data_IF_498540423375
#
_entry.id   IF_498540423375
#
_cell.length_a   1.000
_cell.length_b   1.000
_cell.length_c   1.000
_cell.angle_alpha   90.00
_cell.angle_beta   90.00
_cell.angle_gamma   90.00
#
_symmetry.space_group_name_H-M   'P 1'
#
loop_
_entity.id
_entity.type
_entity.pdbx_description
1 polymer ?
#
# COMPACT_ATOMS: atom_id res chain seq x y z
N UNK A 1 24.58 -57.58 -44.14
CA UNK A 1 22.98 -58.70 -44.42
C UNK A 1 21.84 -58.54 -43.77
N UNK A 2 20.84 -57.40 -43.62
CA UNK A 2 19.77 -56.90 -44.06
C UNK A 2 19.22 -56.07 -43.04
N UNK A 3 19.52 -54.66 -42.40
CA UNK A 3 17.94 -53.92 -43.14
C UNK A 3 16.64 -53.94 -42.05
N UNK A 4 16.74 -52.99 -41.86
CA UNK A 4 14.74 -52.37 -41.89
C UNK A 4 14.48 -51.59 -41.10
N UNK A 5 14.06 -50.65 -40.97
CA UNK A 5 13.56 -49.09 -40.15
C UNK A 5 12.33 -49.25 -40.32
N UNK A 6 11.32 -48.81 -39.57
CA UNK A 6 9.96 -48.66 -39.48
C UNK A 6 9.39 -47.57 -38.13
N UNK A 7 8.89 -46.08 -38.33
CA UNK A 7 8.85 -45.54 -37.29
C UNK A 7 6.92 -45.98 -36.98
N UNK A 8 6.25 -46.09 -35.58
CA UNK A 8 5.18 -44.98 -35.62
C UNK A 8 4.92 -45.13 -34.05
N UNK A 9 5.08 -43.59 -33.40
CA UNK A 9 4.45 -43.68 -32.26
C UNK A 9 3.14 -43.39 -31.93
N UNK A 10 2.31 -43.97 -30.96
CA UNK A 10 0.90 -43.61 -30.32
C UNK A 10 1.13 -42.75 -29.46
N UNK A 11 1.01 -42.11 -28.77
CA UNK A 11 0.92 -41.37 -27.24
C UNK A 11 -0.33 -41.72 -26.74
N UNK A 12 -0.78 -42.35 -25.89
CA UNK A 12 -2.10 -42.29 -25.32
C UNK A 12 -1.81 -41.23 -24.86
N UNK A 13 -2.95 -40.35 -24.76
CA UNK A 13 -3.31 -38.56 -23.88
C UNK A 13 -4.95 -39.19 -23.10
N UNK A 14 -4.35 -39.19 -21.76
CA UNK A 14 -5.11 -39.40 -20.89
C UNK A 14 -5.05 -38.15 -19.23
N UNK A 15 -5.94 -37.82 -18.46
CA UNK A 15 -6.60 -36.36 -18.69
C UNK A 15 -6.92 -35.74 -17.76
N UNK A 16 -6.18 -34.37 -17.93
CA UNK A 16 -6.49 -33.23 -16.97
C UNK A 16 -6.21 -31.97 -17.62
N UNK A 17 -7.02 -31.36 -18.81
CA UNK A 17 -7.48 -29.71 -19.07
C UNK A 17 -8.62 -30.47 -19.37
N UNK A 18 -10.02 -30.39 -18.14
CA UNK A 18 -11.37 -30.02 -18.46
C UNK A 18 -11.94 -29.29 -17.40
N UNK A 19 -11.56 -27.80 -17.66
CA UNK A 19 -12.07 -27.27 -16.41
C UNK A 19 -11.75 -25.69 -16.16
N UNK A 20 -12.20 -25.33 -17.92
CA UNK A 20 -12.36 -23.71 -18.06
C UNK A 20 -13.31 -23.80 -19.47
N UNK A 21 -14.52 -23.11 -19.45
CA UNK A 21 -15.34 -22.81 -20.36
C UNK A 21 -16.79 -23.11 -20.00
N UNK A 22 -17.31 -22.41 -18.71
CA UNK A 22 -18.88 -22.53 -18.46
C UNK A 22 -19.24 -21.37 -19.07
N UNK A 23 -20.12 -21.29 -20.29
CA UNK A 23 -20.74 -20.30 -20.68
C UNK A 23 -22.47 -20.17 -20.45
N UNK A 24 -22.88 -19.21 -20.26
CA UNK A 24 -24.77 -20.28 -20.15
C UNK A 24 -25.35 -19.91 -20.96
N UNK A 25 -26.05 -20.44 -21.70
CA UNK A 25 -27.14 -21.12 -22.54
C UNK A 25 -28.30 -19.80 -22.85
N UNK A 26 -28.17 -19.34 -23.96
CA UNK A 26 -29.33 -18.49 -24.97
C UNK A 26 -28.73 -17.62 -26.01
N UNK A 27 -28.54 -18.00 -27.26
CA UNK A 27 -28.60 -17.28 -27.94
C UNK A 27 -28.60 -18.36 -29.48
N UNK A 28 -29.17 -18.18 -30.86
CA UNK A 28 -29.06 -18.70 -31.97
C UNK A 28 -27.99 -18.61 -32.69
N UNK A 29 -27.25 -19.71 -33.21
CA UNK A 29 -26.83 -19.00 -34.14
C UNK A 29 -27.10 -18.04 -35.38
N UNK A 30 -26.52 -17.19 -36.12
CA UNK A 30 -26.31 -16.62 -37.29
C UNK A 30 -26.37 -17.64 -38.74
N UNK A 31 -26.96 -17.80 -39.27
CA UNK A 31 -27.34 -18.42 -40.60
C UNK A 31 -28.62 -19.03 -41.29
N UNK A 32 -29.32 -18.06 -41.76
CA UNK A 32 -29.76 -17.38 -43.00
C UNK A 32 -30.24 -16.23 -43.88
N UNK A 33 -30.50 -17.05 -45.55
CA UNK A 33 -30.49 -16.42 -46.00
C UNK A 33 -31.57 -14.59 -45.91
N UNK A 34 -31.23 -13.85 -46.88
CA UNK A 34 -32.42 -12.78 -47.11
C UNK A 34 -32.44 -11.21 -46.06
N UNK A 35 -31.12 -10.74 -45.95
CA UNK A 35 -31.11 -9.57 -45.66
C UNK A 35 -30.16 -8.44 -46.36
N UNK A 36 -30.89 -8.15 -47.61
CA UNK A 36 -30.03 -7.04 -48.44
C UNK A 36 -29.59 -5.40 -47.61
N UNK A 37 -28.47 -4.79 -48.15
CA UNK A 37 -27.72 -3.96 -48.41
C UNK A 37 -27.78 -2.73 -46.96
N UNK A 38 -26.24 -3.12 -46.48
CA UNK A 38 -26.20 -1.53 -45.43
C UNK A 38 -24.78 -1.64 -45.14
N UNK A 39 -23.84 -0.84 -45.95
CA UNK A 39 -22.64 -0.40 -45.43
C UNK A 39 -22.06 -0.44 -44.14
N UNK A 40 -20.94 -1.17 -43.95
CA UNK A 40 -20.02 -1.02 -42.56
C UNK A 40 -20.10 -2.29 -42.16
N UNK A 41 -19.21 -2.74 -42.61
CA UNK A 41 -18.64 -4.48 -42.24
C UNK A 41 -16.99 -4.57 -43.06
N UNK A 42 -16.09 -3.69 -42.96
CA UNK A 42 -15.07 -3.95 -44.56
C UNK A 42 -14.16 -3.26 -43.56
N UNK A 43 -13.99 -3.80 -42.50
CA UNK A 43 -12.38 -3.20 -41.68
C UNK A 43 -11.72 -4.22 -40.77
N UNK A 44 -12.37 -5.37 -40.15
CA UNK A 44 -12.01 -6.48 -39.11
C UNK A 44 -11.88 -7.83 -39.74
N UNK A 45 -11.07 -7.97 -41.22
CA UNK A 45 -10.68 -8.87 -41.29
C UNK A 45 -9.17 -9.07 -41.89
N UNK A 46 -8.74 -8.06 -41.64
CA UNK A 46 -6.94 -7.52 -41.60
C UNK A 46 -5.84 -7.58 -40.63
N UNK A 47 -6.54 -7.69 -39.41
CA UNK A 47 -5.75 -8.13 -38.36
C UNK A 47 -6.02 -8.77 -37.45
N UNK A 48 -6.27 -10.26 -37.97
CA UNK A 48 -5.94 -11.49 -37.32
C UNK A 48 -5.15 -12.81 -38.17
N UNK A 49 -4.16 -12.07 -38.90
CA UNK A 49 -3.19 -13.28 -39.80
C UNK A 49 -1.60 -12.84 -39.12
N UNK A 50 -1.53 -12.05 -38.71
CA UNK A 50 0.28 -11.30 -38.07
C UNK A 50 0.50 -12.07 -36.58
N UNK A 51 -0.48 -12.86 -35.96
CA UNK A 51 -0.25 -13.55 -34.66
C UNK A 51 0.40 -14.93 -34.45
N UNK A 52 0.18 -15.42 -35.14
CA UNK A 52 0.43 -17.02 -35.58
C UNK A 52 1.36 -17.49 -36.24
N UNK A 53 2.19 -16.31 -36.21
CA UNK A 53 3.92 -17.13 -36.87
C UNK A 53 4.61 -16.86 -36.12
N UNK A 54 4.66 -16.04 -34.96
CA UNK A 54 5.67 -15.51 -34.32
C UNK A 54 5.91 -16.83 -32.60
N UNK A 55 4.80 -17.82 -32.53
CA UNK A 55 4.73 -18.21 -31.57
C UNK A 55 5.52 -19.51 -31.55
N UNK A 56 5.51 -19.90 -32.98
CA UNK A 56 6.27 -21.29 -33.19
C UNK A 56 7.43 -21.42 -33.61
N UNK A 57 8.61 -20.11 -33.47
CA UNK A 57 9.97 -20.10 -33.64
C UNK A 57 10.65 -19.89 -31.96
N UNK A 58 10.17 -19.56 -31.39
CA UNK A 58 10.79 -19.43 -30.18
C UNK A 58 10.47 -20.69 -29.22
N UNK A 59 10.53 -21.73 -29.56
CA UNK A 59 10.75 -23.40 -28.96
C UNK A 59 11.49 -24.38 -29.36
N UNK A 60 12.39 -23.51 -30.43
CA UNK A 60 13.32 -24.65 -30.76
C UNK A 60 15.05 -23.94 -30.58
N UNK A 61 15.26 -23.19 -29.67
CA UNK A 61 16.59 -23.05 -28.64
C UNK A 61 17.06 -22.81 -27.57
N UNK A 62 16.14 -23.79 -26.74
CA UNK A 62 16.37 -23.95 -25.09
C UNK A 62 16.85 -25.34 -24.78
N UNK A 63 17.17 -25.90 -25.75
CA UNK A 63 17.83 -27.58 -25.60
C UNK A 63 19.14 -27.57 -26.06
N UNK A 64 19.94 -26.96 -25.70
CA UNK A 64 21.31 -27.16 -26.34
C UNK A 64 22.42 -26.26 -25.08
N UNK A 65 22.38 -25.89 -24.10
CA UNK A 65 23.22 -25.71 -23.08
C UNK A 65 23.33 -26.51 -21.82
N UNK A 66 23.26 -27.49 -21.69
CA UNK A 66 23.42 -28.42 -20.40
C UNK A 66 24.58 -29.85 -21.10
N UNK A 67 25.18 -29.26 -20.83
CA UNK A 67 26.71 -30.56 -20.64
C UNK A 67 28.25 -29.61 -20.70
N UNK A 68 28.67 -30.25 -19.28
CA UNK A 68 30.12 -29.73 -19.02
C UNK A 68 30.23 -28.26 -17.96
N UNK A 69 30.27 -29.12 -16.80
CA UNK A 69 30.88 -28.53 -16.01
C UNK A 69 31.25 -29.46 -15.47
N UNK A 70 32.90 -29.93 -15.73
CA UNK A 70 34.01 -31.15 -15.05
C UNK A 70 33.94 -29.64 -13.94
N UNK A 71 34.26 -31.34 -13.05
CA UNK A 71 34.66 -30.58 -11.59
C UNK A 71 36.62 -30.79 -11.50
N UNK A 72 37.11 -29.13 -11.16
CA UNK A 72 38.09 -28.75 -10.64
C UNK A 72 38.28 -28.68 -9.72
N UNK A 73 38.90 -29.62 -8.74
CA UNK A 73 39.35 -29.47 -7.39
C UNK A 73 40.64 -28.64 -6.68
N UNK A 74 40.13 -27.46 -6.91
CA UNK A 74 41.11 -26.63 -6.62
C UNK A 74 41.81 -26.89 -4.90
N UNK A 75 42.72 -27.76 -4.44
CA UNK A 75 43.05 -27.72 -3.44
C UNK A 75 43.81 -26.50 -2.54
N UNK A 76 43.02 -25.43 -2.48
CA UNK A 76 43.96 -24.23 -1.73
C UNK A 76 43.87 -24.38 -0.19
N UNK A 77 44.70 -24.34 0.90
CA UNK A 77 45.28 -24.90 1.78
C UNK A 77 44.64 -23.54 2.26
N UNK A 78 43.76 -23.55 3.72
CA UNK A 78 43.50 -22.70 4.36
C UNK A 78 44.61 -21.91 5.30
N UNK A 79 45.19 -21.30 5.89
CA UNK A 79 46.07 -20.58 6.74
C UNK A 79 45.00 -20.67 8.03
N UNK A 80 45.48 -20.67 9.27
CA UNK A 80 44.84 -21.17 10.81
C UNK A 80 46.09 -19.91 10.88
N UNK A 81 45.32 -18.50 10.77
CA UNK A 81 45.16 -18.08 11.37
C UNK A 81 44.31 -17.03 13.16
N UNK A 82 45.65 -17.57 13.71
CA UNK A 82 45.04 -17.86 15.31
C UNK A 82 44.47 -16.38 15.48
N UNK A 83 43.36 -15.48 15.80
CA UNK A 83 43.73 -14.11 16.72
C UNK A 83 43.70 -13.47 17.20
N UNK A 84 44.81 -12.86 17.62
CA UNK A 84 45.29 -12.14 18.87
C UNK A 84 44.42 -11.83 19.71
N UNK A 85 44.40 -12.22 21.54
CA UNK A 85 43.42 -11.89 22.21
C UNK A 85 43.95 -10.24 22.46
N UNK A 86 43.46 -9.36 21.69
CA UNK A 86 43.14 -7.95 22.56
C UNK A 86 41.89 -7.62 23.84
N UNK A 87 42.66 -7.29 25.10
CA UNK A 87 41.68 -7.44 25.89
C UNK A 87 41.64 -5.71 25.37
N UNK A 88 40.79 -5.69 25.60
CA UNK A 88 39.81 -4.55 25.46
C UNK A 88 39.38 -4.03 26.65
N UNK A 89 40.05 -2.61 27.83
CA UNK A 89 39.92 -2.61 28.58
C UNK A 89 38.46 -1.61 28.36
N UNK A 90 37.42 -2.04 29.74
CA UNK A 90 35.76 -1.58 29.48
C UNK A 90 35.86 -0.30 30.06
N UNK A 91 35.83 0.86 28.95
CA UNK A 91 35.36 2.04 29.22
C UNK A 91 34.18 2.31 29.06
N UNK A 92 33.66 2.29 30.59
CA UNK A 92 31.94 3.33 30.78
C UNK A 92 31.71 4.63 29.47
N UNK A 93 30.70 4.17 28.67
CA UNK A 93 30.64 5.53 28.16
C UNK A 93 29.92 6.48 28.71
N UNK A 94 30.39 7.87 28.54
CA UNK A 94 29.91 8.88 29.18
C UNK A 94 28.11 9.06 29.18
N UNK A 95 28.00 9.38 30.29
CA UNK A 95 26.41 9.47 29.93
C UNK A 95 25.64 10.88 30.04
N UNK A 96 25.65 10.69 28.36
CA UNK A 96 24.99 11.74 27.02
C UNK A 96 23.18 11.69 27.83
N UNK A 97 23.56 13.07 28.83
CA UNK A 97 22.26 13.30 29.46
C UNK A 97 21.39 13.71 27.91
N UNK A 98 20.58 13.34 27.31
CA UNK A 98 19.87 14.48 26.58
C UNK A 98 19.02 14.81 27.10
N UNK A 99 18.76 16.35 26.61
CA UNK A 99 18.03 17.31 27.29
C UNK A 99 16.61 17.16 26.58
N UNK A 100 15.57 16.89 27.73
CA UNK A 100 14.19 16.52 28.20
C UNK A 100 13.63 17.11 26.96
N UNK A 101 12.90 16.55 25.55
CA UNK A 101 12.00 16.99 24.95
C UNK A 101 11.10 17.10 25.97
N UNK A 102 10.54 17.72 26.32
CA UNK A 102 9.11 18.24 26.87
C UNK A 102 8.04 18.48 25.49
N UNK A 103 7.44 17.35 24.85
CA UNK A 103 6.91 17.43 23.58
C UNK A 103 5.51 17.08 24.41
N UNK A 104 4.31 18.29 24.54
CA UNK A 104 3.25 17.58 24.86
C UNK A 104 2.48 17.17 23.76
N UNK A 105 2.42 16.01 24.33
CA UNK A 105 1.19 14.87 23.43
C UNK A 105 -0.35 15.39 24.11
N UNK A 106 -0.72 16.78 23.84
CA UNK A 106 -2.05 16.88 23.92
C UNK A 106 -2.69 16.68 22.82
N UNK A 107 -3.43 15.34 23.20
CA UNK A 107 -4.80 15.12 21.94
C UNK A 107 -5.63 16.62 22.24
N UNK A 108 -5.89 17.67 21.42
CA UNK A 108 -6.88 18.39 20.92
C UNK A 108 -8.51 17.71 21.75
N UNK A 109 -8.43 17.76 22.88
CA UNK A 109 -9.63 17.35 23.00
C UNK A 109 -10.63 18.34 23.89
N UNK A 110 -11.13 18.86 22.85
CA UNK A 110 -12.05 20.26 22.98
C UNK A 110 -12.64 20.44 21.94
N UNK A 111 -14.20 20.97 21.77
CA UNK A 111 -14.46 21.82 20.43
C UNK A 111 -14.18 23.18 21.09
N UNK A 112 -14.32 23.98 19.57
CA UNK A 112 -14.08 23.61 18.81
C UNK A 112 -13.51 22.89 17.92
N UNK A 113 -12.68 22.04 17.53
CA UNK A 113 -11.27 20.94 17.12
C UNK A 113 -10.56 22.01 16.32
N UNK A 114 -9.45 22.12 16.23
CA UNK A 114 -8.51 23.34 15.56
C UNK A 114 -7.66 21.61 14.62
N UNK A 115 -7.46 22.56 13.33
CA UNK A 115 -6.13 22.23 12.69
C UNK A 115 -4.87 22.74 13.39
N UNK A 116 -4.25 21.30 13.77
CA UNK A 116 -3.14 21.55 14.12
C UNK A 116 -1.75 22.09 13.36
N UNK A 117 -1.00 23.09 13.27
CA UNK A 117 0.14 23.54 12.71
C UNK A 117 1.24 22.00 11.73
N UNK A 118 1.14 22.44 10.83
CA UNK A 118 2.35 21.39 9.99
C UNK A 118 3.37 20.94 10.78
N UNK A 119 4.03 19.89 11.21
CA UNK A 119 5.21 19.50 12.18
C UNK A 119 6.41 20.08 11.33
N UNK A 120 6.04 20.03 10.10
CA UNK A 120 7.38 20.69 9.39
C UNK A 120 6.68 21.93 8.39
N UNK A 121 8.32 21.97 7.77
CA UNK A 121 8.15 23.39 6.60
C UNK A 121 7.37 22.41 5.54
N UNK A 122 6.44 23.31 4.38
CA UNK A 122 5.53 22.82 3.60
C UNK A 122 6.68 22.15 2.38
N UNK A 123 7.97 22.96 2.04
CA UNK A 123 8.78 22.21 1.09
C UNK A 123 9.53 20.94 2.08
N UNK A 124 9.58 20.47 2.92
CA UNK A 124 10.29 19.77 3.81
C UNK A 124 10.13 18.48 3.32
N UNK A 125 9.19 18.24 1.88
CA UNK A 125 8.93 16.84 1.86
C UNK A 125 9.38 16.76 0.10
N UNK A 126 10.28 17.39 -0.09
CA UNK A 126 10.62 17.35 -1.72
C UNK A 126 12.08 16.95 -1.42
N UNK A 127 12.22 15.98 -2.33
CA UNK A 127 11.42 16.14 -3.71
C UNK A 127 10.43 15.15 -4.26
N UNK A 128 9.56 14.48 -3.12
CA UNK A 128 8.83 12.98 -3.02
C UNK A 128 7.21 14.01 -2.63
N UNK A 129 7.01 14.89 -2.18
CA UNK A 129 5.51 15.57 -2.25
C UNK A 129 6.26 17.43 -2.17
N UNK A 130 5.38 18.22 -3.32
CA UNK A 130 5.85 19.29 -3.53
C UNK A 130 4.87 20.36 -2.85
N UNK A 131 5.55 21.47 -2.26
CA UNK A 131 5.09 22.36 -1.50
C UNK A 131 4.30 22.72 -1.91
N UNK A 132 3.05 22.79 -2.76
CA UNK A 132 2.07 23.64 -3.26
C UNK A 132 1.01 22.11 -3.51
N UNK A 133 1.22 21.45 -2.99
CA UNK A 133 -0.04 20.46 -2.53
C UNK A 133 0.39 20.19 -0.82
N UNK A 134 1.93 20.43 -0.22
CA UNK A 134 1.49 20.57 1.06
C UNK A 134 0.53 21.62 1.24
N UNK A 135 0.67 22.45 0.95
CA UNK A 135 0.19 23.75 1.29
C UNK A 135 -1.75 23.61 1.10
N UNK A 136 -2.30 23.29 -0.02
CA UNK A 136 -3.33 22.97 -0.42
C UNK A 136 -3.86 22.11 0.35
N UNK A 137 -3.12 20.90 0.94
CA UNK A 137 -3.89 20.00 0.77
C UNK A 137 -3.88 19.62 2.89
N UNK A 138 -2.96 20.27 3.41
CA UNK A 138 -3.38 20.99 5.04
C UNK A 138 -4.42 22.23 4.88
N UNK A 139 -3.99 23.17 4.42
CA UNK A 139 -4.48 24.27 4.62
C UNK A 139 -5.90 24.75 3.58
N UNK A 140 -6.12 23.76 3.19
CA UNK A 140 -7.73 23.90 2.36
C UNK A 140 -8.04 22.93 3.01
N UNK A 141 -7.53 21.30 2.35
CA UNK A 141 -8.16 19.87 2.39
C UNK A 141 -8.70 19.85 3.63
N UNK A 142 -7.45 20.04 4.56
CA UNK A 142 -7.63 19.21 6.21
C UNK A 142 -8.71 20.44 7.30
N UNK A 143 -8.33 22.15 6.70
CA UNK A 143 -8.97 22.87 7.24
C UNK A 143 -10.66 22.56 7.27
N UNK A 144 -11.26 22.34 5.56
CA UNK A 144 -12.50 22.04 5.38
C UNK A 144 -12.99 20.87 6.16
N UNK A 145 -12.13 20.16 6.33
CA UNK A 145 -12.83 18.67 7.49
C UNK A 145 -12.70 19.21 8.97
N UNK A 146 -11.92 20.24 9.47
CA UNK A 146 -12.25 20.72 10.64
C UNK A 146 -12.97 21.33 10.66
N UNK A 147 -13.36 22.81 9.74
CA UNK A 147 -14.77 23.30 10.00
C UNK A 147 -15.64 23.23 9.33
N UNK A 148 -16.03 21.71 9.16
CA UNK A 148 -17.16 21.28 8.50
C UNK A 148 -17.49 19.99 9.62
N UNK A 149 -16.69 19.61 10.57
CA UNK A 149 -17.05 18.48 11.42
C UNK A 149 -17.51 19.45 12.31
N UNK A 150 -16.86 20.84 13.10
CA UNK A 150 -17.23 21.54 13.89
C UNK A 150 -19.06 22.21 13.67
N UNK A 151 -19.07 22.22 12.77
CA UNK A 151 -20.56 23.18 12.18
C UNK A 151 -21.62 21.78 12.52
N UNK A 152 -21.28 20.49 12.17
CA UNK A 152 -21.76 19.22 12.08
C UNK A 152 -22.29 19.30 14.09
N UNK A 153 -21.37 19.51 14.54
CA UNK A 153 -21.47 19.21 16.12
C UNK A 153 -22.18 20.51 16.64
N UNK A 154 -22.33 21.58 16.16
CA UNK A 154 -22.91 22.52 16.59
C UNK A 154 -23.93 22.49 17.57
N UNK A 155 -25.17 21.58 17.01
CA UNK A 155 -26.51 21.34 17.58
C UNK A 155 -26.22 20.02 18.70
N UNK A 156 -25.14 19.41 19.10
CA UNK A 156 -25.14 18.40 19.76
C UNK A 156 -23.86 18.52 20.92
N UNK A 157 -23.97 19.32 22.00
CA UNK A 157 -23.40 19.41 22.95
C UNK A 157 -22.52 18.12 23.78
N UNK A 158 -23.53 17.00 23.35
CA UNK A 158 -22.73 15.76 24.18
C UNK A 158 -21.82 15.28 23.10
N UNK A 159 -22.00 15.58 22.21
CA UNK A 159 -20.67 15.08 20.66
C UNK A 159 -19.61 16.00 21.30
N UNK A 160 -19.97 17.19 21.03
CA UNK A 160 -19.13 18.06 21.64
C UNK A 160 -18.05 17.93 22.39
N UNK A 161 -17.71 16.88 23.52
CA UNK A 161 -17.20 16.34 24.54
C UNK A 161 -16.40 15.08 24.22
N UNK A 162 -16.73 14.46 23.26
CA UNK A 162 -15.96 13.69 22.66
C UNK A 162 -14.83 13.88 21.77
N UNK A 163 -13.49 13.05 21.39
CA UNK A 163 -12.44 12.94 20.50
C UNK A 163 -13.11 12.91 18.97
N UNK A 164 -12.40 13.46 17.96
CA UNK A 164 -12.86 12.98 16.40
C UNK A 164 -13.01 10.83 16.87
N UNK A 165 -11.54 10.27 17.01
CA UNK A 165 -11.38 9.11 16.73
C UNK A 165 -12.41 8.52 17.84
N UNK A 166 -13.04 9.31 18.97
CA UNK A 166 -14.25 8.61 19.26
C UNK A 166 -15.30 8.50 18.68
N UNK A 167 -15.42 9.56 18.21
CA UNK A 167 -17.26 9.91 17.07
C UNK A 167 -17.06 8.75 15.71
N UNK A 168 -15.74 8.29 15.22
CA UNK A 168 -15.41 7.63 14.47
C UNK A 168 -15.93 6.16 15.19
N UNK A 169 -15.59 5.49 16.67
CA UNK A 169 -15.49 4.58 16.99
C UNK A 169 -16.57 4.16 16.97
N UNK A 170 -17.86 5.45 17.80
CA UNK A 170 -19.13 5.07 18.39
C UNK A 170 -20.31 5.76 16.82
N UNK A 171 -19.42 5.95 15.71
CA UNK A 171 -20.57 6.10 14.52
C UNK A 171 -21.83 5.70 14.71
N UNK A 172 -22.78 5.00 15.12
CA UNK A 172 -23.89 4.19 15.33
C UNK A 172 -24.48 4.92 16.28
N UNK A 173 -24.09 5.41 17.56
CA UNK A 173 -24.29 6.66 18.59
C UNK A 173 -24.36 7.88 17.83
N UNK A 174 -23.67 8.28 17.04
CA UNK A 174 -23.93 9.42 16.65
C UNK A 174 -25.24 9.38 15.84
N UNK A 175 -26.07 10.28 16.23
CA UNK A 175 -27.25 10.89 15.51
C UNK A 175 -27.85 10.64 14.08
N UNK A 176 -28.70 10.14 13.39
CA UNK A 176 -28.56 9.94 11.85
C UNK A 176 -28.66 10.95 10.79
N UNK A 177 -29.19 12.11 11.46
CA UNK A 177 -29.45 13.50 10.38
C UNK A 177 -27.56 14.23 10.65
N UNK A 178 -26.69 13.88 11.10
CA UNK A 178 -25.16 14.40 11.70
C UNK A 178 -24.33 13.11 11.04
N UNK A 179 -24.57 11.83 11.46
CA UNK A 179 -23.94 10.75 11.26
C UNK A 179 -23.18 10.56 9.63
N UNK A 180 -23.50 11.20 8.82
CA UNK A 180 -22.74 11.17 7.36
C UNK A 180 -21.79 12.35 7.40
N UNK A 181 -21.78 13.44 8.23
CA UNK A 181 -21.28 14.67 7.92
C UNK A 181 -20.07 13.87 9.26
N UNK A 182 -20.09 14.08 10.24
CA UNK A 182 -19.09 13.21 11.26
C UNK A 182 -18.30 11.91 10.78
N UNK A 183 -18.99 11.13 9.82
CA UNK A 183 -18.32 10.16 9.27
C UNK A 183 -17.23 10.60 8.50
N UNK A 184 -17.68 11.68 7.45
CA UNK A 184 -17.05 12.14 6.95
C UNK A 184 -16.16 12.75 6.76
N UNK A 185 -16.38 14.01 7.77
CA UNK A 185 -15.01 15.17 8.12
C UNK A 185 -14.60 14.56 9.14
N UNK A 186 -15.26 13.80 10.19
CA UNK A 186 -14.38 13.13 11.26
C UNK A 186 -12.97 12.32 10.70
N UNK A 187 -14.19 11.34 10.28
CA UNK A 187 -12.78 10.48 9.61
C UNK A 187 -11.30 11.83 8.53
N UNK A 188 -11.99 12.27 7.54
CA UNK A 188 -11.03 13.65 6.83
C UNK A 188 -9.86 14.25 7.98
N UNK A 189 -10.70 14.76 8.72
CA UNK A 189 -9.33 15.53 10.22
C UNK A 189 -8.87 14.00 10.86
N UNK A 190 -9.46 12.82 11.29
CA UNK A 190 -7.98 11.96 11.76
C UNK A 190 -7.37 11.63 11.10
N UNK A 191 -7.65 10.98 9.55
CA UNK A 191 -6.73 10.75 8.52
C UNK A 191 -6.05 11.53 8.37
N UNK A 192 -6.24 13.14 7.97
CA UNK A 192 -5.07 13.58 7.80
C UNK A 192 -3.79 13.80 8.55
N UNK A 193 -4.80 14.63 9.84
CA UNK A 193 -3.84 14.25 11.71
C UNK A 193 -2.71 13.79 11.57
N UNK A 194 -2.90 12.29 11.29
CA UNK A 194 -2.30 11.29 11.43
C UNK A 194 -1.14 11.45 10.01
N UNK A 195 -1.51 11.44 8.81
CA UNK A 195 -0.79 11.40 7.46
C UNK A 195 0.24 12.38 7.72
N UNK A 196 0.55 13.94 8.40
CA UNK A 196 1.56 14.56 8.88
C UNK A 196 2.40 14.10 9.93
N UNK A 197 1.60 13.43 11.00
CA UNK A 197 2.87 12.83 11.81
C UNK A 197 3.51 11.72 11.22
N UNK A 198 3.01 10.93 10.23
CA UNK A 198 3.74 9.80 9.69
C UNK A 198 5.19 10.02 9.21
N UNK A 199 4.90 11.03 8.60
CA UNK A 199 6.11 11.75 7.64
C UNK A 199 6.77 13.08 8.34
N UNK A 200 8.28 12.73 7.88
CA UNK A 200 9.10 13.85 8.24
C UNK A 200 10.14 14.22 7.20
N UNK A 201 10.58 15.51 7.31
CA UNK A 201 11.70 15.27 6.40
C UNK A 201 13.39 14.64 7.04
N UNK A 202 14.14 14.05 5.72
CA UNK A 202 15.06 13.23 5.71
C UNK A 202 14.38 11.97 6.79
N UNK A 203 13.31 11.47 6.14
CA UNK A 203 12.30 10.17 6.69
C UNK A 203 13.08 9.15 5.75
N UNK A 204 12.03 8.40 5.75
CA UNK A 204 12.41 6.79 4.90
C UNK A 204 13.49 5.69 5.10
N UNK A 205 14.00 5.16 4.03
CA UNK A 205 14.66 4.00 4.60
C UNK A 205 13.67 2.78 5.13
N UNK A 206 14.20 2.01 5.68
CA UNK A 206 13.87 0.66 6.58
C UNK A 206 13.07 1.25 7.50
N UNK A 207 12.02 -0.08 7.81
CA UNK A 207 11.56 0.29 9.05
C UNK A 207 12.69 0.03 10.61
N UNK A 208 12.84 0.12 11.32
CA UNK A 208 13.50 -0.19 12.50
C UNK A 208 12.82 -0.45 13.98
N UNK A 209 13.03 -1.18 14.97
CA UNK A 209 12.23 -1.38 15.72
C UNK A 209 11.09 -2.32 15.83
N UNK A 210 10.12 -2.59 16.45
CA UNK A 210 9.17 -3.34 16.93
C UNK A 210 8.15 -3.25 15.56
N UNK A 211 8.22 -2.22 15.02
CA UNK A 211 7.54 -2.52 13.56
C UNK A 211 7.97 -3.15 12.24
N UNK A 212 9.44 -3.10 12.62
CA UNK A 212 10.38 -3.80 11.46
C UNK A 212 10.27 -5.54 11.71
N UNK A 213 9.86 -5.70 12.96
CA UNK A 213 9.62 -7.32 13.18
C UNK A 213 8.51 -7.74 13.20
N UNK A 214 7.36 -6.82 13.40
CA UNK A 214 5.95 -7.27 13.12
C UNK A 214 5.63 -7.45 11.64
N UNK A 215 6.71 -6.50 11.07
CA UNK A 215 6.18 -6.76 9.99
C UNK A 215 6.93 -7.58 8.97
N UNK A 216 8.40 -8.33 9.15
CA UNK A 216 8.65 -9.22 8.78
C UNK A 216 8.10 -10.90 9.06
N UNK A 217 7.15 -10.68 10.03
CA UNK A 217 6.16 -11.98 11.03
C UNK A 217 5.13 -11.63 9.72
N UNK A 218 4.52 -10.57 9.75
CA UNK A 218 3.22 -10.52 9.08
C UNK A 218 3.22 -10.72 7.22
N UNK A 219 4.17 -10.07 6.87
CA UNK A 219 4.58 -9.67 5.45
C UNK A 219 5.74 -10.95 4.90
N UNK A 220 6.68 -11.06 5.32
CA UNK A 220 7.67 -11.86 5.00
C UNK A 220 8.70 -11.22 5.02
N UNK A 221 9.03 -9.81 4.50
CA UNK A 221 9.61 -9.02 4.14
C UNK A 221 9.24 -7.30 4.36
N UNK A 222 10.21 -6.68 4.20
CA UNK A 222 9.72 -5.20 3.79
C UNK A 222 9.19 -4.92 2.79
N UNK A 223 10.08 -5.95 1.42
CA UNK A 223 9.46 -5.53 0.36
C UNK A 223 8.69 -6.05 0.09
N UNK A 224 8.49 -7.41 0.63
CA UNK A 224 7.00 -7.73 0.37
C UNK A 224 5.61 -6.89 1.10
N UNK A 225 5.83 -6.44 2.08
CA UNK A 225 5.08 -5.61 2.62
C UNK A 225 4.74 -4.30 1.96
N UNK A 226 6.03 -3.45 1.34
CA UNK A 226 5.79 -2.31 0.49
C UNK A 226 5.13 -2.76 -1.05
N UNK A 227 5.78 -4.04 -1.26
CA UNK A 227 4.88 -4.23 -2.73
C UNK A 227 3.45 -4.05 -2.51
N UNK A 228 2.80 -5.01 -1.06
CA UNK A 228 1.47 -5.51 -0.86
C UNK A 228 0.78 -3.81 -0.77
N UNK A 229 1.74 -3.21 -0.26
CA UNK A 229 0.80 -1.68 0.47
C UNK A 229 0.61 -0.71 -0.94
N UNK A 230 1.74 -1.04 -1.73
CA UNK A 230 1.86 -0.44 -3.23
C UNK A 230 0.23 -0.45 -4.41
N UNK A 231 0.24 -1.83 -4.15
CA UNK A 231 -0.75 -2.58 -5.00
C UNK A 231 -2.26 -2.40 -4.61
N UNK A 232 -2.33 -2.33 -2.90
CA UNK A 232 -3.49 -1.95 -2.74
C UNK A 232 -3.89 -0.53 -2.84
N UNK A 233 -3.51 0.59 -2.46
CA UNK A 233 -3.47 1.81 -2.75
C UNK A 233 -3.78 1.97 -4.58
N UNK A 234 -2.83 1.15 -5.34
CA UNK A 234 -2.90 1.50 -6.56
C UNK A 234 -4.65 0.80 -6.91
N UNK A 235 -4.78 -0.47 -6.14
CA UNK A 235 -6.49 -0.94 -6.39
C UNK A 235 -7.58 -0.11 -6.07
N UNK A 236 -7.04 0.62 -5.10
CA UNK A 236 -7.91 1.39 -4.49
C UNK A 236 -8.59 2.64 -5.54
N UNK A 237 -10.07 2.11 -6.20
CA UNK A 237 -10.51 2.95 -7.20
C UNK A 237 -11.38 4.26 -6.76
N UNK A 238 -10.80 5.29 -7.31
CA UNK A 238 -11.78 6.17 -7.00
C UNK A 238 -10.59 6.90 -5.88
N UNK A 239 -11.46 8.07 -4.76
CA UNK A 239 -10.57 8.78 -4.11
C UNK A 239 -11.01 7.51 -2.45
N UNK A 240 -9.64 8.00 -2.00
CA UNK A 240 -9.60 7.14 -1.01
C UNK A 240 -8.00 7.04 -0.41
N UNK A 241 -8.09 6.07 0.98
CA UNK A 241 -6.38 5.50 1.44
C UNK A 241 -6.42 4.32 1.75
N UNK A 242 -4.98 4.03 1.44
CA UNK A 242 -4.21 2.58 1.67
C UNK A 242 -3.65 2.93 3.27
N UNK A 243 -4.11 1.35 4.22
CA UNK A 243 -3.57 1.48 5.50
C UNK A 243 -2.48 0.30 5.44
N UNK A 244 -2.36 0.41 6.67
CA UNK A 244 -1.74 -0.30 7.80
C UNK A 244 -1.98 -0.51 8.72
N UNK A 245 -2.95 -1.70 9.45
CA UNK A 245 -3.64 -1.21 10.47
C UNK A 245 -3.49 -2.30 11.52
N UNK A 246 -3.89 -2.34 12.77
CA UNK A 246 -3.48 -3.72 13.68
C UNK A 246 -5.35 -3.59 13.96
N UNK A 247 -5.35 -4.96 13.92
CA UNK A 247 -6.99 -5.69 14.02
C UNK A 247 -6.98 -5.77 15.28
N UNK A 248 -8.20 -6.35 16.05
CA UNK A 248 -8.42 -6.20 17.28
C UNK A 248 -7.84 -7.09 17.83
N UNK A 249 -7.68 -8.21 16.87
CA UNK A 249 -6.50 -9.74 17.76
C UNK A 249 -4.84 -9.09 17.08
N UNK A 250 -4.61 -8.28 17.40
CA UNK A 250 -3.19 -7.38 17.35
C UNK A 250 -2.44 -8.04 16.22
N UNK A 251 -2.94 -8.84 15.32
CA UNK A 251 -2.38 -8.72 13.83
C UNK A 251 -2.57 -7.32 13.07
N UNK A 252 -1.15 -7.98 12.45
CA UNK A 252 -1.32 -6.54 11.14
C UNK A 252 -1.89 -6.51 10.17
N UNK A 253 -2.44 -5.98 8.95
CA UNK A 253 -3.09 -5.99 8.02
C UNK A 253 -3.52 -4.90 7.33
N UNK A 254 -3.00 -4.83 6.08
CA UNK A 254 -3.20 -4.52 4.49
C UNK A 254 -4.68 -3.77 3.99
N UNK A 255 -4.75 -2.79 4.70
CA UNK A 255 -6.47 -2.72 4.00
C UNK A 255 -6.62 -1.10 3.51
N UNK A 256 -7.32 -1.05 2.43
CA UNK A 256 -8.42 0.17 1.83
C UNK A 256 -9.21 0.52 2.22
N UNK A 257 -9.55 1.67 2.23
CA UNK A 257 -10.83 3.01 2.34
C UNK A 257 -11.41 3.35 1.31
N UNK A 258 -12.69 3.94 1.28
CA UNK A 258 -13.26 4.65 0.32
C UNK A 258 -13.75 6.25 0.81
N UNK A 259 -13.42 7.31 0.48
CA UNK A 259 -13.06 8.55 0.53
C UNK A 259 -12.72 9.05 2.36
N UNK A 260 -13.44 9.34 3.11
CA UNK A 260 -12.75 9.72 4.39
C UNK A 260 -12.85 8.51 5.54
N UNK A 261 -13.45 7.57 4.86
CA UNK A 261 -13.94 6.25 5.85
C UNK A 261 -12.50 5.97 6.68
N UNK A 262 -12.73 5.68 8.13
CA UNK A 262 -10.98 5.83 8.75
C UNK A 262 -11.43 4.17 8.92
N UNK A 263 -10.35 3.23 9.02
CA UNK A 263 -10.28 1.81 9.77
C UNK A 263 -10.82 1.84 11.27
N UNK A 264 -10.55 3.13 12.11
CA UNK A 264 -11.05 3.40 13.61
C UNK A 264 -13.22 2.83 13.37
N UNK A 265 -14.07 3.20 12.48
CA UNK A 265 -14.88 2.68 12.42
C UNK A 265 -15.18 0.95 12.43
N UNK A 266 -14.21 0.21 12.18
CA UNK A 266 -14.19 -0.97 11.50
C UNK A 266 -13.94 -1.74 12.73
N UNK A 267 -13.54 -0.67 14.17
CA UNK A 267 -12.48 -1.68 15.31
C UNK A 267 -11.22 -1.45 15.08
N UNK A 268 -10.31 -1.42 13.82
CA UNK A 268 -9.34 -1.75 13.65
C UNK A 268 -8.38 -0.28 14.25
N UNK A 269 -7.30 -0.47 14.41
CA UNK A 269 -6.27 0.95 14.62
C UNK A 269 -5.17 1.16 13.31
N UNK A 270 -5.64 2.61 12.99
CA UNK A 270 -4.61 2.93 11.56
C UNK A 270 -3.37 3.00 12.10
N UNK A 271 -2.42 2.53 12.13
CA UNK A 271 -1.16 2.59 12.39
C UNK A 271 -0.16 3.83 11.29
N UNK A 272 -0.28 3.44 10.02
CA UNK A 272 0.07 3.95 9.04
C UNK A 272 -0.71 3.78 7.96
N UNK A 273 -1.03 5.45 6.97
CA UNK A 273 -1.76 5.04 6.20
C UNK A 273 -1.18 6.19 4.83
N UNK A 274 -1.53 6.20 3.92
CA UNK A 274 -1.55 7.09 2.61
C UNK A 274 -2.99 6.89 1.77
N UNK A 275 -2.61 8.39 1.96
CA UNK A 275 -3.44 9.25 0.88
C UNK A 275 -3.86 8.93 -0.74
N UNK A 276 -4.81 8.44 -1.57
CA UNK A 276 -4.86 8.07 -2.82
C UNK A 276 -5.91 9.04 -3.47
N UNK A 277 -6.20 9.94 -2.27
CA UNK A 277 -7.04 11.16 -3.29
C UNK A 277 -6.08 11.66 -4.50
N UNK A 278 -6.40 12.31 -5.27
CA UNK A 278 -6.14 13.09 -6.74
C UNK A 278 -5.72 14.21 -5.85
N UNK A 279 -6.43 14.89 -5.26
CA UNK A 279 -5.68 16.04 -4.12
C UNK A 279 -3.72 15.86 -3.76
N UNK A 280 -3.91 15.14 -3.30
CA UNK A 280 -2.60 14.39 -2.52
C UNK A 280 -1.42 13.99 -3.21
N UNK A 281 -1.61 14.08 -4.84
CA UNK A 281 -0.18 13.41 -6.05
C UNK A 281 -0.54 14.69 -7.66
N UNK A 282 -1.52 15.39 -7.70
CA UNK A 282 -2.11 15.45 -8.90
C UNK A 282 -0.99 16.18 -9.63
N UNK A 283 -0.70 17.25 -8.05
CA UNK A 283 0.07 18.69 -9.41
C UNK A 283 1.45 18.06 -9.58
N UNK A 284 2.22 16.87 -8.58
CA UNK A 284 3.13 16.60 -9.25
C UNK A 284 3.65 15.39 -10.45
N UNK A 285 2.38 14.38 -9.83
CA UNK A 285 2.29 12.93 -10.55
C UNK A 285 1.23 12.90 -11.47
N UNK A 286 0.09 13.84 -11.79
CA UNK A 286 -0.78 13.71 -12.71
C UNK A 286 -1.45 12.42 -12.21
N UNK A 287 -1.43 11.33 -13.31
CA UNK A 287 -2.45 10.11 -13.31
C UNK A 287 -1.00 9.41 -13.16
N UNK A 288 -0.22 8.85 -12.50
CA UNK A 288 1.18 8.70 -12.41
C UNK A 288 0.71 8.13 -10.72
N UNK A 289 -0.32 7.39 -10.03
CA UNK A 289 -0.89 7.39 -8.69
C UNK A 289 0.62 6.40 -8.27
N UNK A 290 0.64 5.32 -8.92
CA UNK A 290 1.66 4.73 -8.82
C UNK A 290 3.41 5.47 -8.53
N UNK A 291 3.76 6.11 -9.22
CA UNK A 291 4.67 6.67 -9.05
C UNK A 291 5.02 7.77 -7.90
N UNK A 292 3.92 7.99 -7.41
CA UNK A 292 3.52 9.00 -5.67
C UNK A 292 3.28 7.47 -4.93
N UNK A 293 3.17 6.41 -5.02
CA UNK A 293 3.22 5.59 -3.98
C UNK A 293 4.41 5.45 -3.63
N UNK A 294 5.19 5.03 -4.88
CA UNK A 294 6.35 4.55 -4.79
C UNK A 294 7.64 5.87 -4.02
N UNK A 295 7.45 6.89 -4.20
CA UNK A 295 8.38 8.33 -3.51
C UNK A 295 7.53 8.75 -2.35
N UNK A 296 6.56 8.39 -1.91
CA UNK A 296 6.22 8.54 -0.38
C UNK A 296 7.22 7.85 0.15
N UNK A 297 7.36 6.58 -0.01
CA UNK A 297 8.11 5.50 0.93
C UNK A 297 9.39 6.59 1.41
N UNK A 298 9.95 7.43 0.62
CA UNK A 298 10.72 8.28 0.87
C UNK A 298 10.73 9.49 2.44
N UNK A 299 9.50 9.39 2.35
CA UNK A 299 9.00 10.63 3.42
C UNK A 299 8.87 9.85 4.65
N UNK A 300 8.53 8.69 4.82
CA UNK A 300 7.95 8.05 6.59
C UNK A 300 8.78 8.80 7.47
N UNK A 301 8.19 8.48 8.74
CA UNK A 301 8.66 8.75 9.62
C UNK A 301 8.67 7.28 10.60
N UNK A 302 9.30 6.62 10.26
CA UNK A 302 9.68 5.26 11.29
C UNK A 302 9.35 5.31 13.13
N UNK A 303 9.82 6.19 13.76
CA UNK A 303 9.67 6.52 14.76
C UNK A 303 8.37 6.83 15.49
N UNK A 304 7.42 7.70 14.58
CA UNK A 304 6.06 7.96 14.91
C UNK A 304 5.36 6.98 14.62
N UNK A 305 6.05 5.72 13.79
CA UNK A 305 4.85 4.58 13.41
C UNK A 305 5.46 3.63 13.92
N UNK A 306 6.45 3.29 14.61
CA UNK A 306 6.44 3.15 16.16
C UNK A 306 6.00 3.14 16.84
N UNK A 307 5.65 4.32 17.74
CA UNK A 307 5.35 5.08 18.48
C UNK A 307 3.89 4.64 18.56
N UNK A 308 2.76 4.72 17.58
CA UNK A 308 1.51 4.05 16.89
C UNK A 308 1.47 2.95 17.05
N UNK A 309 2.25 2.09 16.37
CA UNK A 309 2.07 0.12 16.73
C UNK A 309 2.19 0.01 18.23
N UNK A 310 3.17 0.31 18.72
CA UNK A 310 3.13 0.53 20.47
C UNK A 310 1.81 0.61 21.28
N UNK A 311 1.02 2.16 20.75
CA UNK A 311 0.04 2.04 21.23
C UNK A 311 -1.18 1.44 20.89
N UNK A 312 -1.23 0.75 19.45
CA UNK A 312 -2.03 -0.67 19.17
C UNK A 312 -1.78 -1.37 20.13
N UNK A 313 -0.79 -1.68 20.47
CA UNK A 313 -0.43 -3.03 21.16
C UNK A 313 -0.53 -3.15 22.80
N UNK A 314 -0.99 -1.69 22.95
CA UNK A 314 -1.32 -1.85 24.71
C UNK A 314 -2.78 -1.68 24.57
N UNK A 315 -3.45 -1.53 23.51
CA UNK A 315 -4.77 -1.58 23.77
C UNK A 315 -5.66 -0.21 24.51
N UNK A 316 -5.01 0.99 23.78
CA UNK A 316 -5.88 2.55 24.46
C UNK A 316 -6.93 2.58 23.60
#
# INVERSE_FOLDING_TARGET
MVLGVLLTGKARYSPLLKAACNFPAGRAPCGSPEAKTGSLCQEFVSMKCSVSTLVGTLCLTAAALLSTAAEAQINIPTPTITPPTVTVPSVQPPSVTMPSATQASTTASGYPYKLAPLPYDYSALEPYIDAETMKLHHDKHHQAYVDNLNKALEKYPDLQKKSPEQLLRDLKQVPEDTRAAVRGNGGGHVNHTMFWEIMKPKGGGEPAGPIAAAIRTNFGSFDAFKTQFNEAGTKRFGSGWVWLVSNPGGKLEIVSTANQDSPIADGKYPIMGNDVWEHAYYLKYQNRRADYLSAWWNTLNWDEINRRFQKASTGL
#
